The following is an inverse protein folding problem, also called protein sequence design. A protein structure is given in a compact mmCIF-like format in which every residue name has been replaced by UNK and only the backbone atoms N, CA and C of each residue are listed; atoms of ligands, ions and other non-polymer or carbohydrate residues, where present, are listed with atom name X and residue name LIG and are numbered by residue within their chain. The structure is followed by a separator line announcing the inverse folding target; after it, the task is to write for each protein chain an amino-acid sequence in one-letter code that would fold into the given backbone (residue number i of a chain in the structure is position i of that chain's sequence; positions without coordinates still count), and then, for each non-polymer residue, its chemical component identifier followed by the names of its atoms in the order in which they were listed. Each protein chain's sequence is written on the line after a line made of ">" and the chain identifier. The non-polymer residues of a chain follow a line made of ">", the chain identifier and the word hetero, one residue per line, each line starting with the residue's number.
data_IF_340480523017
#
_entry.id   IF_340480523017
#
_cell.length_a   1.000
_cell.length_b   1.000
_cell.length_c   1.000
_cell.angle_alpha   90.00
_cell.angle_beta   90.00
_cell.angle_gamma   90.00
#
_symmetry.space_group_name_H-M   'P 1'
#
loop_
_entity.id
_entity.type
_entity.pdbx_description
1 polymer ?
#
# COMPACT_ATOMS: atom_id res chain seq x y z
N UNK A 1 0.56 15.32 15.70
CA UNK A 1 -0.60 15.19 15.22
C UNK A 1 -0.91 14.57 13.91
N UNK A 2 -1.09 13.80 13.30
CA UNK A 2 -1.13 13.44 11.85
C UNK A 2 -2.32 13.71 11.30
N UNK A 3 -2.74 14.81 10.87
CA UNK A 3 -4.58 14.94 10.71
C UNK A 3 -4.82 13.92 9.94
N UNK A 4 -6.08 13.38 9.66
CA UNK A 4 -6.45 12.14 8.78
C UNK A 4 -6.76 12.98 7.44
N UNK A 5 -6.17 12.66 6.26
CA UNK A 5 -6.71 12.96 4.82
C UNK A 5 -7.91 13.46 4.83
N UNK A 6 -8.32 14.24 4.30
CA UNK A 6 -9.98 14.49 4.18
C UNK A 6 -9.84 14.38 2.74
N UNK A 7 -10.57 14.26 1.76
CA UNK A 7 -11.38 13.72 0.39
C UNK A 7 -12.47 14.41 0.47
N UNK A 8 -12.83 15.61 -0.16
CA UNK A 8 -13.64 16.59 -0.46
C UNK A 8 -14.35 16.41 -1.96
N UNK A 9 -15.59 16.04 -2.12
CA UNK A 9 -16.54 15.30 -3.98
C UNK A 9 -17.67 15.67 -3.41
N UNK A 10 -17.61 16.58 -4.29
CA UNK A 10 -19.19 16.49 -4.95
C UNK A 10 -20.21 15.62 -5.34
N UNK A 11 -21.42 15.17 -4.70
CA UNK A 11 -22.25 14.60 -5.08
C UNK A 11 -22.73 14.00 -6.11
N UNK A 12 -22.16 14.74 -7.55
CA UNK A 12 -22.00 14.66 -8.58
C UNK A 12 -20.91 14.06 -9.41
N UNK A 13 -19.58 14.53 -8.68
CA UNK A 13 -18.21 13.59 -8.78
C UNK A 13 -18.16 12.25 -8.09
N UNK A 14 -19.23 12.00 -7.35
CA UNK A 14 -19.09 10.69 -6.38
C UNK A 14 -20.29 9.84 -7.54
N UNK A 15 -21.15 10.42 -7.81
CA UNK A 15 -22.16 9.75 -8.78
C UNK A 15 -21.45 9.16 -10.55
N UNK A 16 -20.80 10.55 -11.07
CA UNK A 16 -19.93 10.47 -12.23
C UNK A 16 -19.01 9.38 -11.83
N UNK A 17 -18.32 9.18 -10.66
CA UNK A 17 -16.68 8.09 -10.54
C UNK A 17 -17.67 6.74 -10.39
N UNK A 18 -19.01 6.58 -9.50
CA UNK A 18 -19.58 5.24 -9.37
C UNK A 18 -19.80 4.81 -10.76
N UNK A 19 -20.44 5.71 -11.81
CA UNK A 19 -21.16 5.07 -12.71
C UNK A 19 -19.64 4.67 -13.82
N UNK A 20 -18.71 5.72 -13.81
CA UNK A 20 -17.19 5.17 -15.12
C UNK A 20 -16.59 4.17 -14.31
N UNK A 21 -16.77 3.53 -13.16
CA UNK A 21 -16.30 2.42 -12.56
C UNK A 21 -17.11 1.27 -12.94
N UNK A 22 -18.60 1.48 -13.06
CA UNK A 22 -19.71 0.66 -13.61
C UNK A 22 -19.18 0.17 -15.17
N UNK A 23 -18.90 1.41 -15.83
CA UNK A 23 -18.74 1.15 -17.06
C UNK A 23 -17.56 0.44 -17.76
N UNK A 24 -16.35 0.92 -16.88
CA UNK A 24 -15.12 0.37 -17.32
C UNK A 24 -14.84 -1.05 -16.26
N UNK A 25 -15.51 -1.66 -15.49
CA UNK A 25 -15.29 -2.16 -14.31
C UNK A 25 -14.76 -3.84 -14.88
N UNK A 26 -14.79 -4.40 -16.05
CA UNK A 26 -13.92 -5.15 -17.09
C UNK A 26 -12.66 -4.61 -17.36
N UNK A 27 -12.59 -3.88 -18.11
CA UNK A 27 -11.04 -3.40 -17.91
C UNK A 27 -10.18 -3.08 -16.54
N UNK A 28 -10.61 -2.57 -15.74
CA UNK A 28 -9.98 -2.19 -14.06
C UNK A 28 -10.24 -3.51 -13.16
N UNK A 29 -10.70 -4.05 -13.50
CA UNK A 29 -10.84 -5.64 -12.46
C UNK A 29 -11.39 -7.01 -13.49
N UNK A 30 -10.52 -7.05 -14.29
CA UNK A 30 -10.43 -8.26 -15.44
C UNK A 30 -10.26 -9.59 -14.57
N UNK A 31 -9.84 -9.87 -13.07
CA UNK A 31 -10.17 -10.88 -13.04
C UNK A 31 -11.76 -11.71 -11.75
N UNK A 32 -12.27 -12.05 -11.56
CA UNK A 32 -13.53 -12.10 -12.07
C UNK A 32 -14.23 -12.42 -9.79
N UNK A 33 -12.57 -12.11 -9.00
CA UNK A 33 -12.83 -12.50 -7.71
C UNK A 33 -12.24 -11.36 -6.84
N UNK A 34 -11.97 -9.99 -7.52
CA UNK A 34 -11.87 -8.93 -6.96
C UNK A 34 -12.41 -8.27 -6.53
N UNK A 35 -12.34 -7.64 -5.18
CA UNK A 35 -12.99 -6.97 -4.53
C UNK A 35 -13.62 -6.06 -4.49
N UNK A 36 -13.41 -5.36 -6.16
CA UNK A 36 -13.96 -4.21 -6.42
C UNK A 36 -15.45 -4.89 -7.19
N UNK A 37 -15.31 -6.21 -7.44
CA UNK A 37 -16.66 -6.67 -8.15
C UNK A 37 -17.60 -6.53 -6.52
N UNK A 38 -17.60 -6.73 -5.62
CA UNK A 38 -18.05 -7.29 -4.28
C UNK A 38 -18.71 -5.69 -3.76
N UNK A 39 -17.79 -4.97 -4.11
CA UNK A 39 -18.17 -3.66 -3.33
C UNK A 39 -19.15 -2.70 -4.89
N UNK A 40 -19.00 -3.16 -5.81
CA UNK A 40 -19.94 -2.53 -6.78
C UNK A 40 -21.47 -3.57 -6.90
N UNK A 41 -21.52 -4.56 -6.64
CA UNK A 41 -22.46 -5.45 -6.04
C UNK A 41 -22.98 -4.83 -4.92
N UNK A 42 -22.76 -4.76 -3.75
CA UNK A 42 -23.21 -3.77 -2.56
C UNK A 42 -23.47 -2.33 -3.09
N UNK A 43 -23.00 -2.17 -3.57
CA UNK A 43 -23.04 -0.60 -3.62
C UNK A 43 -24.57 -0.45 -4.47
N UNK A 44 -24.93 -1.38 -5.77
CA UNK A 44 -26.02 -1.29 -6.62
C UNK A 44 -25.39 -0.49 -8.16
N UNK A 45 -26.13 -0.89 -8.71
CA UNK A 45 -25.90 -0.29 -10.80
C UNK A 45 -26.72 0.92 -10.40
N UNK A 46 -27.45 1.34 -9.78
CA UNK A 46 -28.16 2.44 -9.63
C UNK A 46 -28.24 3.64 -8.70
N UNK A 47 -26.87 4.06 -8.51
CA UNK A 47 -26.72 5.84 -7.53
C UNK A 47 -26.83 6.55 -8.28
N UNK A 48 -28.01 7.20 -7.74
CA UNK A 48 -29.01 8.20 -8.14
C UNK A 48 -28.72 9.22 -6.92
N UNK A 49 -28.67 10.79 -7.41
CA UNK A 49 -29.07 11.49 -6.34
C UNK A 49 -29.87 11.69 -5.29
N UNK A 50 -30.78 10.99 -5.84
CA UNK A 50 -31.76 10.89 -4.72
C UNK A 50 -31.53 9.61 -3.54
N UNK A 51 -30.70 8.62 -3.77
CA UNK A 51 -29.70 7.40 -2.60
C UNK A 51 -29.01 8.27 -1.58
N UNK A 52 -27.91 8.90 -2.75
CA UNK A 52 -27.11 9.93 -2.05
C UNK A 52 -27.60 10.67 -1.20
N UNK A 53 -28.44 11.88 -1.27
CA UNK A 53 -28.81 12.75 -0.34
C UNK A 53 -29.89 12.67 0.19
N UNK A 54 -30.93 11.63 0.25
CA UNK A 54 -31.68 10.97 0.86
C UNK A 54 -33.21 11.98 0.91
N UNK A 55 -33.37 13.30 0.05
CA UNK A 55 -34.36 14.08 0.12
C UNK A 55 -34.94 14.74 -1.20
N UNK A 56 -35.27 14.39 -2.00
CA UNK A 56 -35.23 15.28 -3.72
C UNK A 56 -36.66 14.12 -4.34
N UNK A 57 -37.81 15.24 -4.39
CA UNK A 57 -38.89 14.63 -4.86
C UNK A 57 -38.87 14.19 -6.03
N UNK A 58 -40.00 13.39 -6.45
CA UNK A 58 -40.13 12.50 -8.03
C UNK A 58 -39.92 13.02 -8.81
N UNK A 59 -39.29 13.39 -10.41
CA UNK A 59 -39.56 14.00 -11.32
C UNK A 59 -40.25 13.82 -12.18
N UNK A 60 -41.53 12.87 -11.76
CA UNK A 60 -42.36 12.54 -12.66
C UNK A 60 -43.85 13.54 -12.36
N UNK A 61 -43.85 14.15 -11.02
CA UNK A 61 -44.44 15.14 -10.44
C UNK A 61 -44.97 16.83 -10.54
N UNK A 62 -43.72 17.05 -11.02
CA UNK A 62 -43.27 18.66 -11.17
C UNK A 62 -42.33 19.16 -11.36
N UNK A 63 -42.39 18.84 -13.26
CA UNK A 63 -41.35 19.73 -14.38
C UNK A 63 -41.92 21.29 -14.23
N UNK A 64 -41.16 21.83 -12.60
CA UNK A 64 -41.07 23.25 -12.56
C UNK A 64 -39.71 23.75 -12.23
N UNK A 65 -39.01 24.83 -12.96
CA UNK A 65 -37.97 24.96 -12.77
C UNK A 65 -36.63 24.92 -11.39
N UNK A 66 -37.73 25.31 -9.93
CA UNK A 66 -37.49 25.37 -8.83
C UNK A 66 -36.96 23.63 -8.70
N UNK A 67 -37.50 22.69 -9.20
CA UNK A 67 -37.46 21.09 -8.73
C UNK A 67 -35.96 21.16 -9.59
N UNK A 68 -35.34 21.66 -10.68
CA UNK A 68 -34.05 21.58 -11.52
C UNK A 68 -33.05 22.46 -10.56
N UNK A 69 -33.24 23.71 -9.81
CA UNK A 69 -32.47 24.32 -9.19
C UNK A 69 -31.70 23.63 -7.68
N UNK A 70 -33.10 22.61 -7.04
CA UNK A 70 -33.17 22.17 -6.28
C UNK A 70 -31.84 20.78 -6.48
N UNK A 71 -32.27 20.63 -7.37
CA UNK A 71 -31.60 19.14 -8.35
C UNK A 71 -29.89 19.61 -8.68
N UNK A 72 -29.79 20.65 -9.00
CA UNK A 72 -28.32 21.22 -9.07
C UNK A 72 -27.46 21.74 -7.85
N UNK A 73 -28.16 22.31 -6.72
CA UNK A 73 -27.58 22.64 -5.48
C UNK A 73 -27.66 21.23 -4.62
N UNK A 74 -28.41 20.23 -4.95
CA UNK A 74 -28.64 19.22 -4.33
C UNK A 74 -26.69 18.26 -4.88
N UNK A 75 -26.61 18.33 -6.18
CA UNK A 75 -25.52 18.16 -6.68
C UNK A 75 -23.96 18.64 -6.60
N UNK A 76 -23.98 20.32 -6.53
CA UNK A 76 -23.53 20.80 -5.68
C UNK A 76 -22.84 20.78 -4.37
N UNK A 77 -23.23 19.62 -3.58
CA UNK A 77 -23.25 19.20 -2.16
C UNK A 77 -22.14 18.82 -1.76
N UNK A 78 -20.88 19.21 -1.51
CA UNK A 78 -19.39 18.78 -0.88
C UNK A 78 -19.85 17.64 0.16
N UNK A 79 -19.18 16.67 -0.27
CA UNK A 79 -19.19 15.50 0.75
C UNK A 79 -17.61 15.31 1.09
N UNK A 80 -17.57 15.41 2.68
CA UNK A 80 -16.38 15.49 2.92
C UNK A 80 -15.98 13.96 3.63
N UNK A 81 -15.43 13.09 2.90
CA UNK A 81 -14.96 11.93 3.77
C UNK A 81 -14.00 11.94 4.14
N UNK A 82 -13.57 11.71 5.50
CA UNK A 82 -12.04 11.42 5.97
C UNK A 82 -11.50 9.69 5.78
N UNK A 83 -10.82 9.97 5.30
CA UNK A 83 -9.48 8.30 4.60
C UNK A 83 -9.54 7.48 6.09
N UNK A 84 -10.49 6.43 6.76
CA UNK A 84 -10.07 5.86 7.43
C UNK A 84 -9.48 4.71 6.31
N UNK A 85 -8.16 3.80 7.32
CA UNK A 85 -7.28 3.12 6.77
C UNK A 85 -8.12 1.84 7.19
N UNK A 86 -8.34 0.79 6.13
CA UNK A 86 -8.77 -0.51 6.41
C UNK A 86 -8.33 -0.96 7.47
N UNK A 87 -7.14 -0.75 7.99
CA UNK A 87 -7.25 -1.45 9.92
C UNK A 87 -7.59 -0.40 10.53
N UNK A 88 -8.12 0.68 10.26
CA UNK A 88 -9.33 1.06 11.37
C UNK A 88 -10.65 1.33 11.40
N UNK A 89 -11.05 0.23 10.15
CA UNK A 89 -12.26 0.04 9.95
C UNK A 89 -12.61 -0.94 11.52
N UNK A 90 -11.66 -1.91 11.65
CA UNK A 90 -12.36 -2.43 12.96
C UNK A 90 -12.41 -1.23 14.30
N UNK A 91 -11.74 0.05 14.15
CA UNK A 91 -11.74 0.42 15.33
C UNK A 91 -12.54 2.06 15.35
N UNK A 92 -13.45 2.03 14.23
CA UNK A 92 -14.00 3.36 14.31
C UNK A 92 -15.63 2.83 14.18
N UNK A 93 -16.45 2.35 14.00
CA UNK A 93 -17.48 0.98 14.03
C UNK A 93 -17.54 1.46 15.89
N UNK A 94 -18.40 1.78 16.81
CA UNK A 94 -19.25 0.95 17.59
C UNK A 94 -18.86 -0.69 17.60
N UNK A 95 -18.30 -0.99 18.60
CA UNK A 95 -18.16 -2.56 18.39
C UNK A 95 -19.23 -3.19 17.94
N UNK A 96 -19.85 -3.37 16.93
CA UNK A 96 -20.88 -4.69 16.01
C UNK A 96 -21.03 -4.99 16.76
N UNK A 97 -19.62 -6.08 17.10
CA UNK A 97 -19.82 -7.78 17.66
C UNK A 97 -20.18 -7.25 19.16
N UNK A 98 -21.31 -7.63 19.44
CA UNK A 98 -21.86 -7.80 20.75
C UNK A 98 -20.57 -8.39 21.93
N UNK A 99 -19.79 -8.87 21.25
CA UNK A 99 -19.09 -9.63 22.31
C UNK A 99 -17.48 -8.76 22.36
N UNK A 100 -17.55 -7.78 21.80
CA UNK A 100 -17.19 -6.36 21.99
C UNK A 100 -17.29 -5.16 23.07
N UNK A 101 -18.32 -5.21 22.81
CA UNK A 101 -19.32 -4.28 23.50
C UNK A 101 -19.44 -5.53 24.68
N UNK A 102 -19.41 -6.55 24.86
CA UNK A 102 -19.25 -7.24 26.17
C UNK A 102 -17.82 -7.24 27.41
N UNK A 103 -16.67 -7.32 26.41
CA UNK A 103 -15.29 -7.06 26.82
C UNK A 103 -15.42 -5.45 26.83
N UNK A 104 -15.83 -4.97 26.61
CA UNK A 104 -15.68 -3.10 26.86
C UNK A 104 -16.20 -2.72 28.48
N UNK A 105 -17.59 -3.78 27.89
CA UNK A 105 -18.59 -3.25 29.57
C UNK A 105 -17.89 -3.94 30.59
N UNK A 106 -17.65 -5.38 30.20
CA UNK A 106 -16.25 -5.83 31.38
C UNK A 106 -15.81 -5.26 32.13
N UNK A 107 -15.20 -4.45 31.37
CA UNK A 107 -13.27 -4.14 32.00
C UNK A 107 -14.18 -2.36 32.42
N UNK A 108 -14.97 -1.98 32.42
CA UNK A 108 -15.75 -0.72 32.35
C UNK A 108 -16.38 -1.33 33.87
N UNK A 109 -16.92 -2.20 34.32
CA UNK A 109 -17.52 -3.02 35.65
C UNK A 109 -16.38 -3.08 36.42
N UNK A 110 -15.32 -3.36 36.07
CA UNK A 110 -14.20 -4.05 36.69
C UNK A 110 -13.81 -3.07 37.85
N UNK A 111 -13.47 -1.91 36.71
CA UNK A 111 -13.35 -0.66 37.33
C UNK A 111 -13.73 0.31 38.04
N UNK A 112 -14.83 0.27 38.01
CA UNK A 112 -16.02 0.93 38.72
C UNK A 112 -16.14 -0.16 39.58
N UNK A 113 -16.44 -1.15 39.70
CA UNK A 113 -15.91 -2.04 41.41
C UNK A 113 -15.22 -2.16 42.41
N UNK A 114 -13.83 -2.03 41.84
CA UNK A 114 -12.68 -1.41 42.13
C UNK A 114 -13.32 -0.30 42.99
N UNK A 115 -13.64 0.72 42.66
CA UNK A 115 -13.78 2.46 43.07
C UNK A 115 -14.90 2.23 43.98
N UNK A 116 -16.35 1.37 43.73
CA UNK A 116 -17.86 1.69 44.27
C UNK A 116 -17.80 0.42 44.65
N UNK A 117 -17.35 -0.65 46.14
CA UNK A 117 -17.96 -1.98 46.28
C UNK A 117 -19.69 -1.51 46.63
N UNK A 118 -20.16 -2.70 46.13
CA UNK A 118 -21.47 -2.58 46.24
C UNK A 118 -22.24 -4.50 46.27
N UNK A 119 -23.25 -4.93 45.96
CA UNK A 119 -23.76 -6.12 46.38
C UNK A 119 -24.21 -6.54 45.13
N UNK A 120 -25.12 -5.63 44.30
CA UNK A 120 -25.45 -5.98 42.84
C UNK A 120 -24.54 -4.87 42.03
N UNK A 121 -24.46 -5.30 40.65
CA UNK A 121 -23.96 -4.58 39.85
C UNK A 121 -25.22 -3.43 39.13
N UNK A 122 -26.39 -3.80 39.52
CA UNK A 122 -27.40 -2.77 39.49
C UNK A 122 -27.43 -1.78 40.40
N UNK A 123 -27.27 -2.25 41.51
CA UNK A 123 -27.46 -1.36 42.98
C UNK A 123 -26.08 0.02 42.80
N UNK A 124 -24.59 -0.47 42.12
CA UNK A 124 -23.48 0.31 41.86
C UNK A 124 -24.07 1.21 40.78
N UNK A 125 -24.67 0.67 40.05
CA UNK A 125 -24.90 1.61 38.77
C UNK A 125 -26.15 2.60 39.11
N UNK A 126 -27.10 2.52 39.79
CA UNK A 126 -28.24 3.37 40.59
C UNK A 126 -27.43 4.41 41.16
N UNK A 127 -26.77 3.68 42.53
CA UNK A 127 -26.02 4.65 43.52
C UNK A 127 -25.09 6.41 42.96
N UNK A 128 -25.36 7.33 43.39
CA UNK A 128 -25.17 8.28 43.11
C UNK A 128 -23.57 8.21 44.00
N UNK A 129 -22.39 8.85 42.61
CA UNK A 129 -21.16 8.94 42.86
C UNK A 129 -21.21 9.56 43.75
N UNK A 130 -20.72 9.39 45.50
CA UNK A 130 -19.76 10.77 45.98
C UNK A 130 -18.17 11.12 45.53
N UNK A 131 -18.19 12.21 45.80
CA UNK A 131 -17.10 13.42 45.77
C UNK A 131 -16.00 12.68 45.46
N UNK A 132 -15.64 11.90 46.49
CA UNK A 132 -14.11 10.68 47.02
C UNK A 132 -14.45 9.98 45.76
N UNK A 133 -15.15 9.68 45.28
CA UNK A 133 -15.37 8.18 44.34
C UNK A 133 -14.94 9.30 43.28
N UNK A 134 -15.42 10.06 42.66
CA UNK A 134 -14.95 11.06 41.61
C UNK A 134 -13.87 11.38 41.08
N UNK A 135 -12.99 11.62 42.40
CA UNK A 135 -11.35 11.95 42.47
C UNK A 135 -11.07 10.80 42.52
N UNK A 136 -10.73 9.51 43.13
CA UNK A 136 -9.99 8.43 43.08
C UNK A 136 -10.46 8.21 41.69
N UNK A 137 -11.63 8.10 40.75
CA UNK A 137 -11.82 7.62 39.58
C UNK A 137 -10.95 8.85 38.54
N UNK A 138 -11.15 10.41 38.71
CA UNK A 138 -9.74 10.78 38.17
C UNK A 138 -8.54 10.47 38.10
N UNK A 139 -7.75 10.22 39.22
CA UNK A 139 -6.76 9.88 39.66
C UNK A 139 -6.24 8.66 38.98
N UNK A 140 -7.43 7.99 38.94
CA UNK A 140 -7.25 6.50 38.36
C UNK A 140 -6.96 6.13 36.72
N UNK A 141 -7.65 7.43 36.05
CA UNK A 141 -7.68 7.04 34.97
C UNK A 141 -6.56 8.26 34.81
N UNK A 142 -5.76 9.16 35.42
CA UNK A 142 -4.25 9.90 35.12
C UNK A 142 -3.35 9.06 35.43
N UNK A 143 -3.41 8.06 36.23
CA UNK A 143 -2.12 7.65 36.57
C UNK A 143 -2.10 6.34 35.61
N UNK A 144 -3.34 5.77 34.76
CA UNK A 144 -3.23 5.02 33.73
C UNK A 144 -2.61 5.70 32.61
N UNK A 145 -3.14 6.83 32.26
CA UNK A 145 -2.29 7.73 31.23
C UNK A 145 -0.74 7.90 31.08
N UNK A 146 -0.35 8.09 32.63
CA UNK A 146 0.81 8.78 32.59
C UNK A 146 1.70 7.18 32.78
N UNK A 147 1.27 6.08 33.43
CA UNK A 147 2.31 5.09 33.16
C UNK A 147 2.24 3.97 32.01
N UNK A 148 2.31 4.95 30.83
CA UNK A 148 2.65 4.86 29.72
C UNK A 148 1.72 3.39 28.83
N UNK A 149 0.66 3.51 29.33
CA UNK A 149 -0.69 3.26 28.36
C UNK A 149 -1.00 4.22 27.20
N UNK A 150 -0.22 4.37 26.80
CA UNK A 150 -0.72 5.79 25.13
C UNK A 150 -1.11 4.69 24.50
N UNK A 151 -2.29 3.51 24.77
CA UNK A 151 -3.46 3.04 23.99
C UNK A 151 -4.50 3.74 24.07
N UNK A 152 -4.44 4.08 22.57
CA UNK A 152 -5.91 4.98 22.65
C UNK A 152 -7.01 3.90 22.98
N UNK A 153 -6.95 2.29 23.08
CA UNK A 153 -8.05 1.47 23.46
C UNK A 153 -8.21 1.53 24.78
N UNK A 154 -7.29 1.73 25.86
CA UNK A 154 -7.52 2.49 26.89
C UNK A 154 -8.43 3.48 27.23
N UNK A 155 -8.49 4.79 26.88
CA UNK A 155 -8.83 5.61 26.44
C UNK A 155 -10.40 5.83 26.03
N UNK A 156 -10.32 4.90 24.72
CA UNK A 156 -11.04 4.61 23.64
C UNK A 156 -12.30 3.83 24.36
N UNK A 157 -11.67 2.72 25.50
CA UNK A 157 -13.10 2.24 26.05
C UNK A 157 -13.84 3.17 27.25
N UNK A 158 -13.13 4.63 27.69
CA UNK A 158 -13.76 4.77 28.19
C UNK A 158 -14.91 6.37 27.21
N UNK A 159 -13.64 6.94 26.86
CA UNK A 159 -14.15 7.89 25.62
C UNK A 159 -14.76 7.66 24.08
N UNK A 160 -15.98 8.19 23.95
CA UNK A 160 -16.69 7.81 22.56
C UNK A 160 -15.86 8.94 21.53
N UNK A 161 -16.24 8.20 19.75
CA UNK A 161 -15.52 8.95 18.74
C UNK A 161 -15.69 10.49 19.24
N UNK A 162 -16.45 11.02 19.63
CA UNK A 162 -16.43 12.53 19.87
C UNK A 162 -16.00 12.88 21.15
N UNK A 163 -14.72 13.11 20.77
CA UNK A 163 -13.99 14.33 21.89
C UNK A 163 -14.39 15.08 23.41
N UNK A 164 -14.64 13.79 23.86
CA UNK A 164 -14.76 14.39 25.21
C UNK A 164 -13.55 14.16 26.47
N UNK A 165 -12.70 15.25 26.67
CA UNK A 165 -11.91 15.52 27.30
C UNK A 165 -11.09 14.82 28.19
N UNK A 166 -12.45 14.42 29.12
CA UNK A 166 -12.29 13.66 30.11
C UNK A 166 -13.08 12.65 31.02
N UNK A 167 -13.41 11.14 30.78
CA UNK A 167 -14.39 10.55 31.34
C UNK A 167 -14.74 11.01 32.78
N UNK A 168 -15.88 11.55 32.92
CA UNK A 168 -16.41 11.51 34.37
C UNK A 168 -17.57 9.76 34.75
N UNK A 169 -17.63 9.59 35.98
CA UNK A 169 -18.24 8.73 36.24
C UNK A 169 -19.44 8.35 35.76
N UNK A 170 -20.20 9.66 36.35
CA UNK A 170 -21.76 9.66 35.24
C UNK A 170 -21.57 8.83 33.95
N UNK A 171 -20.80 9.85 32.90
CA UNK A 171 -20.55 9.53 32.03
C UNK A 171 -20.52 7.86 31.68
N UNK A 172 -19.93 7.26 32.30
CA UNK A 172 -19.24 5.98 32.24
C UNK A 172 -20.33 4.92 32.64
N UNK A 173 -20.93 4.98 33.97
CA UNK A 173 -22.44 4.29 34.34
C UNK A 173 -23.68 4.27 33.35
N UNK A 174 -23.92 5.99 32.67
CA UNK A 174 -24.58 5.86 31.94
C UNK A 174 -24.65 4.75 30.13
N UNK A 175 -22.58 4.94 30.18
CA UNK A 175 -22.30 4.26 28.48
C UNK A 175 -22.40 2.76 29.31
N UNK A 176 -22.15 2.12 30.65
CA UNK A 176 -22.80 1.04 31.28
C UNK A 176 -23.84 0.49 30.33
N UNK A 177 -24.99 1.17 31.04
CA UNK A 177 -26.25 1.24 30.98
C UNK A 177 -26.60 1.03 29.40
N UNK A 178 -25.97 1.74 28.71
CA UNK A 178 -26.25 1.87 27.37
C UNK A 178 -25.66 0.87 26.94
N UNK A 179 -24.77 -0.13 27.43
CA UNK A 179 -24.21 -1.31 26.21
C UNK A 179 -24.97 -2.52 27.23
N UNK A 180 -24.94 -2.09 28.23
CA UNK A 180 -25.89 -3.81 28.80
C UNK A 180 -27.46 -3.45 28.42
N UNK A 181 -27.95 -2.30 27.69
CA UNK A 181 -29.16 -2.69 27.13
C UNK A 181 -29.15 -3.40 25.85
N UNK A 182 -28.02 -2.79 24.93
CA UNK A 182 -27.73 -3.48 23.72
C UNK A 182 -27.15 -4.78 23.98
N UNK A 183 -26.82 -5.40 25.17
CA UNK A 183 -26.49 -6.62 25.34
C UNK A 183 -27.33 -7.67 25.76
N UNK A 184 -28.41 -6.41 25.99
CA UNK A 184 -29.68 -7.82 26.27
C UNK A 184 -30.77 -7.82 25.41
N UNK A 185 -30.71 -6.74 24.43
CA UNK A 185 -31.20 -7.18 22.94
C UNK A 185 -30.64 -8.34 22.60
N UNK A 186 -29.14 -8.19 22.08
CA UNK A 186 -28.72 -9.51 22.56
C UNK A 186 -28.54 -11.06 22.69
N UNK A 187 -29.21 -10.71 23.76
CA UNK A 187 -29.90 -11.72 25.16
C UNK A 187 -28.27 -12.57 25.14
N UNK A 188 -27.37 -11.99 25.20
CA UNK A 188 -26.14 -12.17 26.25
C UNK A 188 -25.96 -11.67 27.87
N UNK A 189 -26.54 -11.08 28.15
CA UNK A 189 -27.04 -10.29 29.90
C UNK A 189 -28.90 -10.32 30.20
N UNK A 190 -28.89 -10.52 30.96
CA UNK A 190 -30.51 -10.44 31.51
C UNK A 190 -30.76 -9.72 33.05
N UNK A 191 -31.56 -8.73 32.50
CA UNK A 191 -31.58 -7.67 33.75
C UNK A 191 -32.28 -8.61 34.96
N UNK A 192 -33.12 -9.88 34.51
CA UNK A 192 -34.10 -10.62 35.24
C UNK A 192 -32.65 -11.01 36.01
N UNK A 193 -31.76 -11.38 36.14
CA UNK A 193 -30.91 -11.89 36.63
C UNK A 193 -29.68 -11.03 37.30
N UNK A 194 -30.04 -9.57 37.54
CA UNK A 194 -29.20 -8.38 37.82
C UNK A 194 -27.90 -8.59 37.24
N UNK A 195 -27.81 -8.68 36.18
CA UNK A 195 -26.33 -8.94 35.48
C UNK A 195 -25.13 -10.28 35.92
N UNK A 196 -25.79 -10.62 36.24
CA UNK A 196 -25.07 -11.70 37.22
C UNK A 196 -23.81 -12.32 36.37
N UNK A 197 -24.25 -12.95 35.09
CA UNK A 197 -23.18 -13.38 33.82
C UNK A 197 -21.92 -12.63 33.91
N UNK A 198 -22.14 -10.95 33.54
CA UNK A 198 -20.71 -10.40 33.63
C UNK A 198 -20.20 -10.41 35.06
N UNK A 199 -20.26 -10.32 35.84
CA UNK A 199 -19.93 -11.01 37.67
C UNK A 199 -18.97 -12.21 37.07
N UNK A 200 -19.89 -13.38 36.89
CA UNK A 200 -19.05 -14.68 36.83
C UNK A 200 -18.28 -14.96 35.72
N UNK A 201 -18.81 -13.90 34.64
CA UNK A 201 -17.25 -13.57 33.82
C UNK A 201 -15.99 -12.85 34.00
N UNK A 202 -16.12 -11.85 34.67
CA UNK A 202 -15.17 -11.38 35.44
C UNK A 202 -14.02 -12.70 36.79
N UNK A 203 -15.13 -13.21 37.54
CA UNK A 203 -14.51 -14.24 38.11
C UNK A 203 -14.14 -15.39 37.69
N UNK A 204 -14.86 -15.94 36.74
CA UNK A 204 -13.42 -16.70 35.50
C UNK A 204 -12.29 -16.34 34.84
N UNK A 205 -12.47 -14.49 34.56
CA UNK A 205 -10.98 -13.82 34.20
C UNK A 205 -10.14 -13.74 35.25
N UNK A 206 -10.51 -13.83 37.05
CA UNK A 206 -10.05 -13.75 37.80
C UNK A 206 -9.07 -14.61 37.65
N UNK A 207 -10.08 -15.75 37.71
CA UNK A 207 -9.14 -17.54 38.50
C UNK A 207 -8.55 -17.90 37.24
N UNK A 208 -8.93 -17.62 35.43
CA UNK A 208 -7.73 -17.67 34.49
C UNK A 208 -6.41 -16.93 34.51
N UNK A 209 -6.70 -16.13 35.52
CA UNK A 209 -5.76 -14.96 35.28
C UNK A 209 -4.43 -14.71 34.99
N UNK A 210 -3.82 -15.92 35.96
CA UNK A 210 -2.54 -16.30 35.62
C UNK A 210 -2.45 -17.39 34.11
N UNK A 211 -3.12 -18.20 33.49
CA UNK A 211 -2.81 -18.60 32.28
C UNK A 211 -2.99 -17.51 31.00
N UNK A 212 -4.07 -16.66 31.21
CA UNK A 212 -4.22 -15.94 30.37
C UNK A 212 -2.54 -14.51 30.24
N UNK A 213 -2.20 -14.36 31.53
CA UNK A 213 -0.90 -13.95 31.70
C UNK A 213 0.16 -14.25 30.62
N UNK A 214 0.22 -16.04 30.72
CA UNK A 214 1.49 -16.51 30.79
C UNK A 214 1.18 -16.82 28.91
N UNK A 215 0.07 -16.82 28.51
CA UNK A 215 -0.33 -17.02 26.76
C UNK A 215 0.22 -15.72 26.52
N UNK A 216 0.05 -14.48 27.05
CA UNK A 216 0.37 -13.01 26.36
C UNK A 216 1.83 -12.79 26.64
N UNK A 217 2.48 -13.42 27.61
CA UNK A 217 3.63 -13.64 27.47
C UNK A 217 4.60 -13.88 26.47
N UNK A 218 4.17 -15.26 26.10
CA UNK A 218 4.30 -16.26 25.06
C UNK A 218 4.66 -15.67 23.37
N UNK A 219 3.24 -14.76 22.85
CA UNK A 219 2.17 -14.20 21.89
C UNK A 219 3.38 -13.13 21.84
N UNK A 220 3.29 -12.09 23.00
CA UNK A 220 4.47 -11.39 23.15
C UNK A 220 6.11 -11.75 22.82
N UNK A 221 6.47 -12.40 23.43
CA UNK A 221 7.51 -12.70 22.50
C UNK A 221 7.69 -13.31 20.85
N UNK A 222 6.56 -14.12 20.78
CA UNK A 222 6.71 -15.04 19.19
C UNK A 222 6.42 -13.71 18.92
N UNK A 223 5.49 -12.66 18.88
CA UNK A 223 5.47 -11.36 17.75
C UNK A 223 6.37 -10.62 17.72
N UNK A 224 7.58 -9.75 18.96
CA UNK A 224 8.60 -9.57 19.23
C UNK A 224 10.10 -10.07 18.14
N UNK A 225 10.09 -11.96 17.65
CA UNK A 225 10.46 -12.23 17.41
C UNK A 225 10.37 -12.54 16.35
N UNK A 226 9.06 -11.93 15.33
CA UNK A 226 8.87 -12.53 14.05
C UNK A 226 9.36 -10.66 13.67
N UNK A 227 8.53 -9.53 14.47
CA UNK A 227 9.35 -8.30 14.37
C UNK A 227 10.81 -7.72 14.30
N UNK A 228 11.71 -8.56 14.94
CA UNK A 228 13.32 -8.85 14.83
C UNK A 228 13.37 -9.34 12.88
N UNK A 229 12.92 -10.42 12.98
CA UNK A 229 13.40 -10.88 11.24
C UNK A 229 12.41 -10.46 10.40
N UNK A 230 11.46 -9.19 10.24
CA UNK A 230 10.96 -8.91 9.62
C UNK A 230 11.96 -7.44 9.37
N UNK A 231 12.85 -6.72 10.39
CA UNK A 231 13.38 -5.96 10.40
C UNK A 231 14.62 -6.35 9.24
N UNK A 232 15.11 -7.49 10.19
CA UNK A 232 16.41 -7.91 9.45
C UNK A 232 16.38 -8.54 7.75
N UNK A 233 14.79 -8.55 7.55
CA UNK A 233 14.77 -8.77 6.24
C UNK A 233 13.98 -7.61 5.46
N UNK A 234 14.18 -6.69 6.01
CA UNK A 234 14.23 -4.59 5.60
C UNK A 234 15.18 -4.53 5.06
N UNK A 235 16.27 -4.66 6.47
CA UNK A 235 17.78 -3.84 6.42
C UNK A 235 18.43 -4.76 4.88
N UNK A 236 18.32 -6.12 5.17
CA UNK A 236 19.06 -7.11 3.84
C UNK A 236 18.57 -6.50 2.43
N UNK A 237 17.00 -6.06 2.28
CA UNK A 237 16.88 -5.41 1.24
C UNK A 237 17.01 -3.66 0.99
N UNK A 238 17.39 -2.92 2.03
CA UNK A 238 17.79 -1.71 1.86
C UNK A 238 19.03 -2.23 1.82
N UNK A 239 20.12 -3.02 1.74
CA UNK A 239 21.50 -3.23 1.88
C UNK A 239 21.85 -3.46 0.33
N UNK A 240 20.68 -4.55 -0.31
CA UNK A 240 20.32 -4.94 -1.49
C UNK A 240 20.00 -3.57 -2.43
N UNK A 241 19.31 -3.09 -2.04
CA UNK A 241 18.79 -1.65 -3.01
C UNK A 241 20.34 -0.75 -3.22
N UNK A 242 20.27 -0.37 -1.75
CA UNK A 242 21.63 0.06 -2.08
C UNK A 242 22.88 -0.06 -2.85
N UNK A 243 23.14 -1.31 -3.00
CA UNK A 243 24.60 -2.13 -3.50
C UNK A 243 24.36 -1.58 -4.86
N UNK A 244 22.91 -2.35 -5.48
CA UNK A 244 22.17 -1.95 -7.19
C UNK A 244 22.20 -0.20 -7.68
N UNK A 245 21.71 0.62 -6.69
CA UNK A 245 21.95 2.03 -6.50
C UNK A 245 23.88 2.09 -6.66
N UNK A 246 24.33 2.10 -6.14
CA UNK A 246 25.75 2.37 -6.10
C UNK A 246 26.34 1.49 -7.30
N UNK A 247 26.02 0.34 -7.58
CA UNK A 247 26.22 -0.03 -9.22
C UNK A 247 26.33 0.21 -10.25
N UNK A 248 24.74 0.83 -10.60
CA UNK A 248 24.67 1.69 -11.30
C UNK A 248 25.39 2.91 -11.26
N UNK A 249 25.16 3.60 -10.33
CA UNK A 249 26.28 4.90 -10.27
C UNK A 249 27.42 4.71 -10.72
N UNK A 250 28.11 3.79 -10.28
CA UNK A 250 29.65 3.33 -10.57
C UNK A 250 29.47 3.31 -12.12
N UNK A 251 28.92 1.88 -12.50
CA UNK A 251 28.42 2.10 -14.32
C UNK A 251 28.68 3.70 -14.66
N UNK A 252 27.70 4.46 -14.40
CA UNK A 252 27.17 5.78 -14.75
C UNK A 252 28.50 6.34 -14.81
N UNK A 253 29.74 6.81 -13.85
CA UNK A 253 30.04 7.32 -13.46
C UNK A 253 31.16 7.01 -14.26
N UNK A 254 31.75 5.13 -14.39
CA UNK A 254 32.39 4.84 -15.69
C UNK A 254 32.32 5.39 -17.03
N UNK A 255 30.85 5.59 -17.48
CA UNK A 255 30.36 6.34 -18.77
C UNK A 255 30.43 6.92 -18.97
N UNK A 256 30.16 8.35 -17.31
CA UNK A 256 30.81 10.22 -17.88
C UNK A 256 32.72 10.13 -18.01
N UNK A 257 33.47 9.05 -17.11
CA UNK A 257 34.70 9.68 -17.11
C UNK A 257 35.05 9.23 -18.86
N UNK A 258 34.88 8.27 -19.30
CA UNK A 258 34.91 7.25 -21.01
C UNK A 258 34.41 8.65 -21.59
N UNK A 259 33.66 9.77 -21.15
CA UNK A 259 33.48 10.71 -22.33
C UNK A 259 34.25 12.46 -22.14
N UNK A 260 34.51 12.51 -20.82
CA UNK A 260 35.64 13.32 -20.53
C UNK A 260 37.28 13.28 -21.13
N UNK A 261 37.25 11.74 -21.29
CA UNK A 261 38.63 11.30 -21.75
C UNK A 261 38.85 11.55 -23.17
N UNK A 262 37.51 11.98 -24.19
CA UNK A 262 37.42 12.03 -25.43
C UNK A 262 37.59 13.56 -25.35
N UNK A 263 37.54 14.70 -24.52
CA UNK A 263 37.32 16.15 -24.73
C UNK A 263 38.63 16.83 -24.53
N UNK A 264 39.77 16.52 -24.19
CA UNK A 264 41.51 17.17 -24.14
C UNK A 264 42.09 16.71 -25.10
N UNK A 265 41.98 17.07 -26.47
CA UNK A 265 42.81 17.26 -27.08
C UNK A 265 42.19 17.44 -28.71
N UNK A 266 42.25 18.77 -29.10
CA UNK A 266 42.44 19.29 -30.64
C UNK A 266 41.91 21.18 -30.37
N UNK A 267 43.10 21.83 -30.26
CA UNK A 267 42.99 23.42 -30.63
C UNK A 267 43.44 23.00 -32.33
N UNK A 268 42.49 23.91 -33.24
CA UNK A 268 42.72 24.46 -34.83
C UNK A 268 42.16 24.07 -35.68
N UNK A 269 41.45 24.96 -36.47
CA UNK A 269 41.01 25.03 -37.50
C UNK A 269 39.90 24.53 -38.09
N UNK A 270 39.77 25.95 -39.07
CA UNK A 270 38.10 25.54 -39.85
C UNK A 270 37.73 24.82 -40.57
N UNK A 271 36.46 24.67 -40.88
CA UNK A 271 35.85 24.22 -42.40
C UNK A 271 35.49 22.68 -42.71
N UNK A 272 34.18 22.89 -42.33
CA UNK A 272 33.29 22.25 -43.23
C UNK A 272 33.16 20.48 -43.58
N UNK A 273 32.30 20.16 -43.28
CA UNK A 273 31.50 18.56 -44.02
C UNK A 273 31.68 17.69 -42.83
N UNK A 274 30.24 17.20 -43.01
CA UNK A 274 29.91 15.81 -42.09
C UNK A 274 30.49 15.91 -40.56
N UNK A 275 29.74 16.04 -39.21
CA UNK A 275 29.95 15.89 -37.90
C UNK A 275 29.72 14.34 -37.84
N UNK A 276 30.92 13.57 -38.80
CA UNK A 276 30.89 12.00 -38.02
C UNK A 276 31.27 11.99 -36.92
N UNK A 277 30.46 12.24 -35.64
CA UNK A 277 31.15 11.51 -34.38
C UNK A 277 31.20 10.18 -35.05
N UNK A 278 32.54 9.86 -33.94
CA UNK A 278 33.44 8.49 -33.72
C UNK A 278 32.51 7.92 -32.93
N UNK A 279 31.32 7.40 -33.29
CA UNK A 279 30.36 6.39 -32.66
C UNK A 279 31.57 5.23 -32.55
N UNK A 280 32.01 4.57 -31.63
CA UNK A 280 32.22 3.54 -31.44
C UNK A 280 31.23 2.04 -31.85
N UNK A 281 31.34 1.95 -33.00
CA UNK A 281 30.56 1.02 -33.85
C UNK A 281 31.49 0.02 -33.65
N UNK A 282 30.88 -1.34 -33.43
CA UNK A 282 31.47 -2.76 -33.56
C UNK A 282 30.45 -4.00 -34.24
N UNK A 283 31.42 -3.77 -35.01
CA UNK A 283 30.77 -5.17 -36.31
C UNK A 283 31.16 -6.23 -35.91
N UNK A 284 30.31 -7.22 -35.83
CA UNK A 284 30.59 -8.60 -35.92
C UNK A 284 29.32 -9.42 -36.74
N UNK A 285 30.18 -10.40 -37.42
CA UNK A 285 29.14 -11.67 -37.93
C UNK A 285 28.08 -12.04 -37.26
N UNK A 286 26.82 -12.76 -37.40
CA UNK A 286 26.21 -13.40 -36.59
C UNK A 286 27.06 -14.78 -36.37
N UNK A 287 27.43 -15.36 -37.07
CA UNK A 287 28.24 -16.78 -36.76
C UNK A 287 29.14 -16.20 -35.80
N UNK A 288 29.81 -15.15 -35.26
CA UNK A 288 30.84 -14.89 -34.43
C UNK A 288 29.96 -15.03 -33.11
N UNK A 289 28.98 -14.58 -33.14
CA UNK A 289 27.86 -13.64 -32.00
C UNK A 289 27.52 -15.09 -31.92
N UNK A 290 27.19 -16.26 -32.57
CA UNK A 290 26.45 -17.42 -32.02
C UNK A 290 27.92 -18.06 -31.61
N UNK A 291 29.07 -18.59 -31.99
CA UNK A 291 29.92 -19.43 -31.61
C UNK A 291 30.11 -18.68 -30.40
N UNK A 292 29.99 -17.58 -29.82
CA UNK A 292 30.43 -16.89 -28.32
C UNK A 292 29.28 -17.02 -27.86
N UNK A 293 28.25 -17.81 -28.16
CA UNK A 293 27.17 -17.80 -26.91
C UNK A 293 26.48 -17.00 -26.82
N UNK A 294 26.57 -15.42 -27.33
CA UNK A 294 25.96 -14.07 -27.25
C UNK A 294 24.61 -14.23 -28.27
N UNK A 295 24.38 -14.73 -29.78
CA UNK A 295 23.17 -14.97 -30.14
C UNK A 295 22.78 -16.43 -29.82
N UNK A 296 21.84 -16.73 -29.67
CA UNK A 296 21.23 -18.60 -29.31
C UNK A 296 20.42 -19.04 -30.91
N UNK A 297 19.91 -18.12 -31.51
CA UNK A 297 18.97 -18.48 -32.14
C UNK A 297 18.46 -17.20 -33.14
N UNK A 298 17.98 -17.29 -34.41
CA UNK A 298 17.34 -15.88 -35.22
C UNK A 298 16.26 -16.29 -35.75
N UNK A 299 15.11 -16.41 -35.43
CA UNK A 299 14.35 -17.05 -35.91
C UNK A 299 13.65 -16.77 -37.33
N UNK A 300 13.04 -17.71 -37.89
CA UNK A 300 13.03 -17.46 -39.70
C UNK A 300 14.62 -17.76 -40.55
N UNK A 301 15.59 -17.79 -39.92
CA UNK A 301 17.10 -17.83 -40.51
C UNK A 301 17.26 -18.80 -40.52
N UNK A 302 18.56 -19.95 -41.16
CA UNK A 302 19.01 -21.11 -41.39
C UNK A 302 20.39 -20.67 -40.67
N UNK A 303 21.28 -21.73 -39.96
CA UNK A 303 22.69 -21.30 -39.37
C UNK A 303 23.85 -21.17 -40.70
N UNK A 304 23.67 -21.37 -41.28
CA UNK A 304 24.45 -21.75 -42.56
C UNK A 304 24.96 -20.11 -42.94
N UNK A 305 23.11 -19.33 -42.96
CA UNK A 305 23.16 -18.00 -43.23
C UNK A 305 23.89 -17.20 -42.80
N UNK A 306 24.00 -17.07 -41.16
CA UNK A 306 24.67 -16.24 -40.05
C UNK A 306 25.92 -15.94 -40.38
N UNK A 307 27.05 -16.25 -41.78
CA UNK A 307 27.98 -15.89 -42.20
C UNK A 307 28.00 -14.27 -42.86
N UNK A 308 26.32 -14.75 -43.63
CA UNK A 308 26.19 -13.57 -44.42
C UNK A 308 25.77 -12.13 -43.75
N UNK A 309 25.30 -12.18 -42.50
CA UNK A 309 24.90 -11.51 -41.34
C UNK A 309 25.83 -10.68 -40.91
N UNK A 310 25.63 -9.38 -41.20
CA UNK A 310 26.53 -8.75 -40.41
C UNK A 310 25.84 -7.72 -38.94
N UNK A 311 26.14 -8.02 -38.18
CA UNK A 311 25.76 -7.06 -36.75
C UNK A 311 26.36 -6.08 -36.53
N UNK A 312 25.96 -4.87 -36.54
CA UNK A 312 26.50 -3.45 -35.96
C UNK A 312 26.35 -3.06 -35.28
N UNK A 313 26.85 -2.94 -33.72
CA UNK A 313 26.11 -2.10 -32.10
C UNK A 313 27.18 -0.90 -32.58
N UNK A 314 26.20 0.38 -32.46
CA UNK A 314 26.49 1.65 -32.54
C UNK A 314 26.00 2.54 -31.28
N UNK A 315 26.82 2.80 -30.79
CA UNK A 315 26.51 3.44 -28.90
C UNK A 315 25.84 4.81 -29.35
N UNK A 316 24.76 5.18 -29.58
CA UNK A 316 23.69 6.40 -29.73
C UNK A 316 23.94 7.52 -28.58
N UNK A 317 23.71 7.08 -26.90
CA UNK A 317 23.78 7.73 -25.96
C UNK A 317 24.71 7.06 -24.61
N UNK A 318 25.31 7.36 -23.78
CA UNK A 318 25.71 6.89 -22.54
C UNK A 318 24.88 5.38 -22.20
N UNK A 319 23.36 5.07 -22.17
CA UNK A 319 22.75 4.11 -21.77
C UNK A 319 21.38 3.83 -23.04
N UNK A 320 22.23 4.35 -23.94
CA UNK A 320 21.45 3.49 -25.27
C UNK A 320 21.98 3.45 -26.71
N UNK A 321 21.81 2.07 -27.08
CA UNK A 321 22.68 1.29 -27.96
C UNK A 321 21.74 1.15 -29.32
N UNK A 322 22.21 1.52 -30.56
CA UNK A 322 21.50 1.30 -31.50
C UNK A 322 21.97 0.05 -32.41
N UNK A 323 21.10 -1.31 -32.56
CA UNK A 323 22.01 -2.72 -33.35
C UNK A 323 21.41 -2.46 -34.50
N UNK A 324 22.33 -2.65 -35.45
CA UNK A 324 21.74 -2.93 -36.89
C UNK A 324 22.48 -3.73 -37.56
N UNK A 325 21.09 -4.70 -37.87
CA UNK A 325 21.70 -6.34 -38.38
C UNK A 325 21.59 -5.94 -40.14
N UNK A 326 22.35 -5.89 -40.44
CA UNK A 326 22.62 -6.31 -42.14
C UNK A 326 22.88 -7.37 -43.29
N UNK A 327 21.97 -8.08 -43.54
CA UNK A 327 22.09 -8.99 -44.35
C UNK A 327 22.71 -8.51 -45.89
N UNK A 328 23.57 -9.18 -46.42
CA UNK A 328 24.52 -9.11 -47.73
C UNK A 328 24.87 -7.66 -47.93
N UNK A 329 24.94 -6.56 -46.81
CA UNK A 329 24.83 -5.35 -46.85
C UNK A 329 23.68 -4.31 -46.77
N UNK A 330 22.79 -4.87 -46.72
CA UNK A 330 21.39 -4.59 -46.59
C UNK A 330 20.73 -4.17 -45.24
N UNK A 331 20.58 -3.36 -44.95
CA UNK A 331 19.91 -2.81 -43.32
C UNK A 331 18.39 -3.68 -43.41
N UNK A 332 18.83 -4.90 -42.60
CA UNK A 332 17.19 -5.70 -42.05
C UNK A 332 16.71 -5.62 -41.17
N UNK A 333 16.78 -4.81 -40.24
CA UNK A 333 16.51 -4.41 -38.74
C UNK A 333 17.06 -3.58 -38.13
N UNK A 334 16.53 -2.78 -38.05
CA UNK A 334 17.55 -1.50 -36.63
C UNK A 334 16.19 -1.78 -35.04
N UNK A 335 17.25 -1.79 -34.23
CA UNK A 335 16.94 -2.09 -33.06
C UNK A 335 17.27 -1.27 -31.75
N UNK A 336 16.40 -0.75 -30.74
CA UNK A 336 17.26 0.34 -30.01
C UNK A 336 17.30 -0.75 -28.36
N UNK A 337 18.43 -0.33 -28.17
CA UNK A 337 18.86 -1.07 -26.91
C UNK A 337 18.95 -0.29 -25.71
N UNK A 338 18.26 -0.53 -24.38
CA UNK A 338 18.84 0.23 -23.36
C UNK A 338 19.40 -0.73 -22.41
N UNK A 339 20.45 -0.19 -21.81
CA UNK A 339 21.50 -1.26 -21.05
C UNK A 339 20.71 -1.28 -19.60
N UNK A 340 19.94 -0.63 -18.94
CA UNK A 340 19.39 -1.08 -18.33
C UNK A 340 18.08 -1.99 -18.14
N UNK A 341 17.67 -1.56 -18.95
CA UNK A 341 16.66 -2.63 -19.31
C UNK A 341 16.85 -4.32 -19.77
N UNK A 342 18.47 -4.22 -20.03
CA UNK A 342 19.71 -6.04 -19.71
C UNK A 342 19.99 -6.04 -18.47
N UNK A 343 20.19 -4.82 -17.76
CA UNK A 343 20.51 -5.28 -16.27
C UNK A 343 19.19 -5.64 -15.40
N UNK A 344 17.83 -5.43 -15.54
CA UNK A 344 16.63 -5.68 -14.88
C UNK A 344 16.43 -6.88 -14.93
N UNK A 345 16.62 -7.30 -16.62
CA UNK A 345 16.36 -8.66 -16.96
C UNK A 345 17.71 -9.81 -16.06
N UNK A 346 18.91 -9.33 -15.95
CA UNK A 346 19.97 -10.00 -14.89
C UNK A 346 19.45 -10.30 -13.97
N UNK A 347 18.87 -9.12 -13.18
CA UNK A 347 18.08 -9.17 -11.89
C UNK A 347 16.77 -10.14 -11.77
N UNK A 348 16.52 -10.10 -12.50
CA UNK A 348 15.35 -10.99 -12.16
C UNK A 348 15.39 -12.75 -12.69
N UNK A 349 16.43 -12.60 -12.76
CA UNK A 349 17.11 -14.37 -13.30
C UNK A 349 16.99 -14.73 -15.05
N UNK A 350 16.28 -13.62 -15.63
CA UNK A 350 16.08 -13.75 -17.24
C UNK A 350 17.51 -14.13 -17.90
N UNK A 351 17.93 -14.96 -18.46
CA UNK A 351 19.31 -15.34 -19.22
C UNK A 351 18.89 -15.63 -20.70
N UNK A 352 17.79 -15.28 -21.30
CA UNK A 352 17.67 -15.03 -22.81
C UNK A 352 16.57 -13.81 -22.56
N UNK A 353 17.06 -13.25 -23.47
CA UNK A 353 15.93 -11.97 -23.83
C UNK A 353 16.23 -12.13 -25.36
N UNK A 354 15.11 -11.60 -26.25
CA UNK A 354 14.86 -11.62 -27.49
C UNK A 354 15.04 -9.85 -28.06
N UNK A 355 15.67 -9.81 -28.94
CA UNK A 355 16.24 -8.09 -29.39
C UNK A 355 15.59 -8.24 -31.00
N UNK A 356 14.80 -7.27 -30.71
CA UNK A 356 14.37 -6.77 -32.15
C UNK A 356 13.19 -8.10 -32.46
N UNK A 357 12.95 -8.49 -34.21
CA UNK A 357 12.04 -8.97 -34.35
C UNK A 357 11.90 -10.47 -33.95
N UNK A 358 13.01 -10.67 -33.73
CA UNK A 358 13.32 -12.44 -34.02
C UNK A 358 14.51 -12.65 -33.11
N UNK A 359 15.42 -12.31 -32.65
CA UNK A 359 16.89 -12.68 -32.26
C UNK A 359 17.13 -12.86 -30.62
N UNK A 360 16.78 -14.33 -30.62
CA UNK A 360 17.11 -14.94 -29.33
C UNK A 360 18.34 -14.22 -28.93
N UNK A 361 19.21 -13.57 -27.36
CA UNK A 361 20.69 -13.37 -26.82
C UNK A 361 20.81 -14.35 -25.65
N UNK A 362 21.95 -14.61 -24.89
CA UNK A 362 22.28 -14.43 -24.02
C UNK A 362 22.16 -13.19 -23.24
N UNK A 363 21.28 -13.16 -22.12
CA UNK A 363 21.44 -11.39 -21.74
C UNK A 363 22.93 -10.89 -20.96
N UNK A 364 23.60 -12.11 -20.36
CA UNK A 364 24.51 -11.85 -19.66
C UNK A 364 25.98 -11.74 -20.85
N UNK A 365 26.11 -12.46 -21.76
CA UNK A 365 27.19 -12.89 -22.28
C UNK A 365 27.14 -11.60 -23.45
N UNK A 366 25.70 -10.61 -23.37
CA UNK A 366 25.37 -9.21 -24.65
C UNK A 366 26.24 -8.50 -23.85
N UNK A 367 25.72 -8.35 -21.97
CA UNK A 367 25.87 -7.23 -21.32
C UNK A 367 27.69 -7.00 -21.20
N UNK A 368 28.16 -8.39 -21.09
CA UNK A 368 29.69 -8.70 -21.16
C UNK A 368 30.41 -8.26 -22.42
N UNK A 369 30.25 -8.57 -23.59
CA UNK A 369 30.38 -8.07 -24.89
C UNK A 369 30.55 -6.51 -25.03
N UNK A 370 29.08 -5.69 -24.76
CA UNK A 370 28.80 -4.41 -24.39
C UNK A 370 30.25 -3.61 -23.74
N UNK A 371 29.97 -4.11 -22.05
CA UNK A 371 30.91 -3.88 -21.70
C UNK A 371 32.83 -3.35 -22.06
N UNK A 372 32.92 -5.33 -22.18
CA UNK A 372 34.16 -5.61 -23.17
C UNK A 372 34.72 -4.06 -24.27
N UNK A 373 33.91 -4.13 -25.28
CA UNK A 373 34.14 -3.62 -26.50
C UNK A 373 33.54 -2.16 -26.64
N UNK A 374 32.28 -1.79 -26.07
CA UNK A 374 32.12 -0.33 -26.12
C UNK A 374 32.45 0.39 -24.66
N UNK A 375 32.32 -0.16 -23.32
CA UNK A 375 32.84 0.48 -22.13
C UNK A 375 34.59 0.34 -22.22
N UNK A 376 34.82 -0.80 -22.29
CA UNK A 376 36.51 -1.53 -22.29
C UNK A 376 37.79 -0.63 -22.45
N UNK A 377 38.08 0.16 -22.16
CA UNK A 377 39.10 1.07 -22.21
C UNK A 377 39.45 1.79 -21.12
N UNK A 378 39.14 1.60 -19.85
CA UNK A 378 39.32 2.03 -18.75
C UNK A 378 39.80 0.73 -17.21
N UNK A 379 41.23 0.25 -17.74
CA UNK A 379 41.70 -1.13 -17.17
C UNK A 379 42.54 -1.57 -17.84
N UNK A 380 43.88 -0.80 -17.55
CA UNK A 380 45.05 -1.34 -17.71
C UNK A 380 45.70 -0.49 -16.11
N UNK A 381 45.71 -0.99 -15.05
CA UNK A 381 46.54 -0.68 -14.67
C UNK A 381 46.80 -2.05 -13.43
#
# INVERSE_FOLDING_TARGET
>A
MISKPVVRLTAKDIISTHKLFVEHATVIAPEKDDVIHEILADLGTDLNLRNLVGDLPDLTTSSSEETREMFQEAGETEIALTLSSKHDQFDINEPTDSKAIFVQTKGMCVDLLRIQPGETLSDVLDTPPSEEIRKKFSDMIQRQIEKGHGDHLLIRRYTTALHTSNPTIDTVKSKIKRNLDILEEDGLVSRQTNYQEIINAIAKDITNQARHRKQRRVEKKRLNKTLTQLNEKESFHEEQYTFYQQYINSALENMAKARNLRGSGASGGAKATNTDFKSKSVKYSAQRLYEKGVILEIEGIQRFQYRSISIEIRQIDASKFEVHAKFLGNLVEKTELIIQDLLQLQFDGVTVCKIGSQVKVNVNLLIFLINKKLYGKLGKK
#
